data_IF_243445888879
#
_entry.id   IF_243445888879
#
_cell.length_a   1.000
_cell.length_b   1.000
_cell.length_c   1.000
_cell.angle_alpha   90.00
_cell.angle_beta   90.00
_cell.angle_gamma   90.00
#
_symmetry.space_group_name_H-M   'P 1'
#
loop_
_entity.id
_entity.type
_entity.pdbx_description
1 polymer ?
#
# COMPACT_ATOMS: atom_id res chain seq x y z
N UNK A 1 -11.64 -36.74 10.68
CA UNK A 1 -10.55 -36.73 9.84
C UNK A 1 -11.44 -35.92 8.51
N UNK A 2 -10.54 -34.50 8.80
CA UNK A 2 -11.33 -33.34 7.23
C UNK A 2 -10.66 -33.91 6.38
N UNK A 3 -11.77 -34.14 5.00
CA UNK A 3 -11.19 -34.26 3.86
C UNK A 3 -11.04 -32.71 3.07
N UNK A 4 -9.87 -33.38 2.66
CA UNK A 4 -8.89 -31.74 1.53
C UNK A 4 -10.29 -31.39 0.73
N UNK A 5 -10.28 -30.08 1.01
CA UNK A 5 -11.30 -28.96 0.17
C UNK A 5 -10.94 -29.36 -1.39
N UNK A 6 -10.23 -30.05 -1.94
CA UNK A 6 -9.99 -30.17 -3.63
C UNK A 6 -11.35 -31.42 -4.07
N UNK A 7 -12.03 -32.21 -3.27
CA UNK A 7 -12.94 -33.74 -3.95
C UNK A 7 -14.12 -32.55 -4.00
N UNK A 8 -14.10 -32.28 -5.50
CA UNK A 8 -15.56 -32.06 -6.15
C UNK A 8 -14.86 -31.04 -7.59
N UNK A 9 -14.99 -31.34 -8.38
CA UNK A 9 -14.70 -30.66 -9.73
C UNK A 9 -13.61 -30.10 -10.36
N UNK A 10 -13.12 -29.62 -11.30
CA UNK A 10 -12.30 -28.75 -11.67
C UNK A 10 -12.49 -27.06 -11.32
N UNK A 11 -12.32 -26.83 -9.67
CA UNK A 11 -12.77 -25.59 -9.75
C UNK A 11 -11.21 -24.51 -9.77
N UNK A 12 -11.67 -23.70 -10.18
CA UNK A 12 -10.43 -22.68 -10.64
C UNK A 12 -10.19 -22.22 -8.76
N UNK A 13 -8.81 -21.82 -8.37
CA UNK A 13 -8.46 -21.62 -7.03
C UNK A 13 -8.86 -20.20 -7.23
N UNK A 14 -9.25 -19.37 -6.34
CA UNK A 14 -9.42 -18.06 -6.49
C UNK A 14 -7.88 -17.55 -6.32
N UNK A 15 -7.81 -16.24 -6.83
CA UNK A 15 -6.55 -15.32 -6.61
C UNK A 15 -6.89 -15.02 -5.02
N UNK A 16 -5.80 -14.95 -4.61
CA UNK A 16 -5.67 -14.73 -2.89
C UNK A 16 -5.01 -13.71 -3.18
N UNK A 17 -5.13 -12.38 -1.94
CA UNK A 17 -4.09 -11.28 -1.75
C UNK A 17 -3.89 -11.39 0.18
N UNK A 18 -2.87 -11.59 0.31
CA UNK A 18 -2.52 -11.07 1.77
C UNK A 18 -2.24 -9.81 1.93
N UNK A 19 -2.66 -8.95 2.40
CA UNK A 19 -2.51 -7.15 3.00
C UNK A 19 -2.37 -7.58 3.81
N UNK A 20 -0.96 -7.17 4.62
CA UNK A 20 -0.08 -6.39 5.82
C UNK A 20 0.05 -5.14 6.19
N UNK A 21 -1.31 -4.83 7.41
CA UNK A 21 -0.85 -3.81 7.86
C UNK A 21 0.09 -2.70 8.28
N UNK A 22 0.80 -1.69 8.61
CA UNK A 22 1.94 -0.89 9.70
C UNK A 22 1.34 -1.44 11.24
N UNK A 23 3.08 -1.87 11.55
CA UNK A 23 2.99 -2.40 12.66
C UNK A 23 4.26 -2.44 13.62
N UNK A 24 4.98 -2.40 12.90
CA UNK A 24 6.85 -2.22 13.15
C UNK A 24 6.82 -4.41 13.52
N UNK A 25 7.10 -4.15 14.69
CA UNK A 25 7.52 -5.72 14.69
C UNK A 25 5.85 -6.67 15.42
N UNK A 26 5.25 -5.73 15.50
CA UNK A 26 3.52 -6.52 15.53
C UNK A 26 3.52 -7.12 14.10
N UNK A 27 3.88 -6.78 12.96
CA UNK A 27 3.55 -7.59 11.52
C UNK A 27 3.99 -9.25 11.86
N UNK A 28 5.07 -9.31 12.70
CA UNK A 28 5.48 -10.76 12.95
C UNK A 28 4.42 -11.75 13.13
N UNK A 29 3.20 -11.07 13.73
CA UNK A 29 2.36 -12.18 13.70
C UNK A 29 1.13 -12.38 12.71
N UNK A 30 2.06 -11.84 11.87
CA UNK A 30 1.30 -12.35 10.19
C UNK A 30 2.13 -13.76 9.63
N UNK A 31 3.39 -14.15 10.61
CA UNK A 31 3.90 -14.97 10.39
C UNK A 31 2.83 -16.39 10.29
N UNK A 32 2.03 -16.34 11.32
CA UNK A 32 0.57 -17.36 12.25
C UNK A 32 0.21 -17.65 10.70
N UNK A 33 -0.76 -16.63 9.47
CA UNK A 33 -1.16 -16.66 8.54
C UNK A 33 -0.32 -16.83 7.53
N UNK A 34 0.85 -17.10 7.37
CA UNK A 34 1.67 -17.49 6.16
C UNK A 34 1.48 -19.35 6.44
N UNK A 35 2.08 -19.02 7.73
CA UNK A 35 2.33 -20.90 8.57
C UNK A 35 0.68 -21.56 8.20
N UNK A 36 -0.13 -20.89 8.12
CA UNK A 36 -1.73 -21.59 8.24
C UNK A 36 -1.79 -21.58 6.56
N UNK A 37 -1.34 -20.69 5.63
CA UNK A 37 -1.45 -21.10 4.24
C UNK A 37 -0.43 -22.10 3.69
N UNK A 38 0.76 -21.90 4.33
CA UNK A 38 1.80 -22.89 3.86
C UNK A 38 0.78 -24.68 4.05
N UNK A 39 0.21 -24.78 5.46
CA UNK A 39 0.06 -25.99 5.80
C UNK A 39 -1.71 -26.43 5.02
N UNK A 40 -2.01 -25.20 4.77
CA UNK A 40 -3.55 -25.51 4.15
C UNK A 40 -3.00 -25.98 2.75
N UNK A 41 -1.85 -25.51 1.94
CA UNK A 41 -1.01 -25.55 0.50
C UNK A 41 -2.07 -24.88 -0.05
N UNK A 42 -2.71 -23.97 0.15
CA UNK A 42 -3.16 -22.79 -0.43
C UNK A 42 -2.20 -21.73 -1.05
N UNK A 43 -1.73 -21.87 -2.13
CA UNK A 43 -1.37 -20.92 -2.43
C UNK A 43 -1.34 -19.03 -2.31
N UNK A 44 -0.47 -18.62 -2.45
CA UNK A 44 -0.88 -16.78 -2.48
C UNK A 44 -0.61 -16.26 -3.61
N UNK A 45 -0.99 -15.24 -4.24
CA UNK A 45 -0.95 -15.27 -5.14
C UNK A 45 -0.12 -13.50 -5.20
N UNK A 46 -0.59 -12.88 -4.41
CA UNK A 46 -0.22 -11.45 -3.46
C UNK A 46 0.00 -11.23 -2.53
N UNK A 47 0.88 -10.43 -2.41
CA UNK A 47 1.33 -9.56 -1.38
C UNK A 47 1.64 -8.08 -0.95
N UNK A 48 0.84 -7.66 0.20
CA UNK A 48 0.90 -6.35 -0.31
C UNK A 48 1.54 -5.65 1.21
N UNK A 49 2.03 -5.36 1.43
CA UNK A 49 2.85 -4.30 2.76
C UNK A 49 2.97 -2.80 3.38
N UNK A 50 2.83 -2.84 4.34
CA UNK A 50 3.09 -1.16 4.57
C UNK A 50 4.13 -1.05 6.29
N UNK A 51 5.18 -0.78 6.07
CA UNK A 51 5.90 -0.71 7.28
C UNK A 51 6.50 -2.15 7.59
N UNK A 52 6.08 -2.17 8.87
CA UNK A 52 6.51 -3.57 9.65
C UNK A 52 5.96 -4.50 8.56
N UNK A 53 4.94 -4.72 7.57
CA UNK A 53 3.84 -5.65 6.96
C UNK A 53 4.39 -5.58 5.73
N UNK A 54 5.59 -4.41 5.01
CA UNK A 54 6.20 -4.38 4.06
C UNK A 54 7.22 -5.48 4.27
N UNK A 55 8.15 -5.47 5.40
CA UNK A 55 9.16 -6.01 5.43
C UNK A 55 8.68 -7.65 5.51
N UNK A 56 7.77 -7.78 6.35
CA UNK A 56 7.24 -9.71 6.57
C UNK A 56 6.98 -9.97 4.64
N UNK A 57 5.74 -9.03 4.22
CA UNK A 57 5.99 -9.79 2.81
C UNK A 57 6.81 -9.78 1.76
N UNK A 58 7.95 -8.45 2.04
CA UNK A 58 9.50 -9.17 0.94
C UNK A 58 9.64 -10.10 1.30
N UNK A 59 9.89 -10.52 2.82
CA UNK A 59 10.97 -11.62 3.03
C UNK A 59 10.32 -13.02 2.73
N UNK A 60 8.34 -13.45 3.11
CA UNK A 60 7.60 -14.05 2.35
C UNK A 60 8.13 -13.90 0.75
N UNK A 61 8.50 -13.40 -0.07
CA UNK A 61 8.01 -12.91 -1.19
C UNK A 61 9.57 -13.18 -2.24
N UNK A 62 10.53 -13.04 -1.50
CA UNK A 62 12.06 -13.42 -1.97
C UNK A 62 12.06 -15.07 -1.62
N UNK A 63 11.02 -15.64 -1.15
CA UNK A 63 11.17 -17.10 -0.93
C UNK A 63 11.44 -18.10 0.37
N UNK A 64 11.57 -17.01 1.01
CA UNK A 64 11.75 -17.47 2.62
C UNK A 64 10.39 -18.04 3.17
N UNK A 65 10.26 -19.27 4.15
CA UNK A 65 9.65 -20.51 4.46
C UNK A 65 9.23 -20.01 5.57
N UNK A 66 8.28 -19.61 5.98
CA UNK A 66 7.40 -18.86 7.40
C UNK A 66 8.29 -20.04 8.91
N UNK A 67 8.55 -21.17 8.50
CA UNK A 67 9.01 -21.62 9.51
C UNK A 67 10.60 -21.64 9.73
N UNK A 68 11.50 -20.84 8.99
CA UNK A 68 12.39 -20.86 8.69
C UNK A 68 12.36 -19.22 8.77
N UNK A 69 11.90 -18.11 8.42
CA UNK A 69 11.51 -16.92 9.37
C UNK A 69 11.23 -17.06 10.97
N UNK A 70 10.66 -18.26 11.42
CA UNK A 70 9.84 -18.24 12.71
C UNK A 70 11.76 -18.75 13.62
N UNK A 71 12.10 -19.57 12.77
CA UNK A 71 13.81 -20.12 13.49
C UNK A 71 14.89 -19.59 13.66
N UNK A 72 15.09 -18.22 12.51
CA UNK A 72 16.06 -17.21 12.11
C UNK A 72 15.56 -16.23 13.39
N UNK A 73 14.51 -16.14 13.55
CA UNK A 73 14.06 -15.10 15.04
C UNK A 73 13.98 -13.65 14.24
N UNK A 74 13.45 -12.92 12.98
CA UNK A 74 13.17 -11.49 12.68
C UNK A 74 13.99 -10.43 13.54
N UNK A 75 13.63 -10.68 15.15
CA UNK A 75 14.52 -10.78 16.72
C UNK A 75 16.05 -10.51 16.31
N UNK A 76 16.85 -11.44 15.86
CA UNK A 76 18.17 -11.43 15.30
C UNK A 76 18.50 -10.54 14.37
N UNK A 77 17.80 -10.10 13.48
CA UNK A 77 17.98 -9.42 11.91
C UNK A 77 17.77 -7.70 12.71
N UNK A 78 16.34 -7.76 13.66
CA UNK A 78 15.83 -6.90 14.52
C UNK A 78 16.91 -6.02 15.42
N UNK A 79 17.13 -7.17 16.19
CA UNK A 79 18.18 -6.57 17.51
C UNK A 79 19.56 -6.02 16.93
N UNK A 80 20.05 -6.58 15.57
CA UNK A 80 21.29 -5.60 14.80
C UNK A 80 20.77 -4.83 13.78
N UNK A 81 19.28 -4.11 13.90
CA UNK A 81 18.50 -3.04 13.18
C UNK A 81 18.21 -1.98 14.09
N UNK A 82 17.79 -2.52 15.71
CA UNK A 82 17.49 -1.48 16.45
C UNK A 82 17.68 -1.61 17.89
N UNK A 83 18.75 -1.42 17.72
CA UNK A 83 19.93 -1.72 19.40
C UNK A 83 20.50 -0.58 19.17
N UNK A 84 20.26 0.61 20.06
CA UNK A 84 21.05 2.02 20.80
C UNK A 84 19.80 2.81 19.83
N UNK A 85 18.57 2.97 19.99
CA UNK A 85 18.00 4.52 20.13
C UNK A 85 19.07 5.76 20.75
N UNK A 86 19.28 6.92 20.07
CA UNK A 86 20.27 7.74 20.85
C UNK A 86 19.59 9.11 20.65
N UNK A 87 18.84 9.13 21.66
CA UNK A 87 18.04 10.13 22.19
C UNK A 87 18.45 11.47 22.19
N UNK A 88 19.80 12.15 22.02
CA UNK A 88 21.17 12.98 21.79
C UNK A 88 20.91 13.25 20.85
N UNK A 89 20.52 12.50 19.32
CA UNK A 89 20.32 12.93 18.42
C UNK A 89 19.33 14.07 17.88
N UNK A 90 18.31 13.91 19.00
CA UNK A 90 16.78 14.64 18.68
C UNK A 90 16.76 16.19 19.27
N UNK A 91 18.11 16.42 20.35
CA UNK A 91 18.50 17.78 20.43
C UNK A 91 19.28 17.88 19.60
N UNK A 92 19.56 17.81 18.77
CA UNK A 92 20.62 18.42 17.60
C UNK A 92 19.01 18.73 16.77
N UNK A 93 18.30 17.96 16.76
CA UNK A 93 16.88 18.94 15.14
C UNK A 93 16.43 20.37 16.15
N UNK A 94 16.62 20.46 17.02
CA UNK A 94 16.32 21.14 18.17
C UNK A 94 16.77 22.61 18.22
N UNK A 95 18.84 22.07 18.35
CA UNK A 95 19.44 23.40 18.42
C UNK A 95 20.04 23.93 17.11
N UNK A 96 19.97 23.11 15.71
CA UNK A 96 20.30 23.05 14.57
C UNK A 96 19.25 24.52 14.40
N UNK A 97 19.87 25.43 14.15
CA UNK A 97 19.11 26.83 13.51
C UNK A 97 18.50 26.76 12.38
N UNK A 98 17.21 26.42 12.10
CA UNK A 98 16.73 26.49 10.80
C UNK A 98 16.71 24.30 10.39
N UNK A 99 16.36 23.83 11.31
CA UNK A 99 15.69 22.55 10.76
C UNK A 99 15.90 21.96 9.31
N UNK A 100 15.95 20.95 8.91
CA UNK A 100 16.64 19.87 8.12
C UNK A 100 16.42 18.43 8.70
N UNK A 101 15.03 17.78 8.90
CA UNK A 101 15.07 16.41 8.29
C UNK A 101 15.72 15.86 7.58
N UNK A 102 16.80 15.34 7.43
CA UNK A 102 17.80 14.52 6.41
C UNK A 102 18.31 13.51 6.94
N UNK A 103 19.13 12.68 6.47
CA UNK A 103 19.89 11.17 6.91
C UNK A 103 20.36 11.54 8.14
N UNK A 104 20.95 12.79 8.38
CA UNK A 104 21.90 12.88 9.65
C UNK A 104 20.89 13.15 10.98
N UNK A 105 19.47 13.40 10.78
CA UNK A 105 18.74 13.81 12.05
C UNK A 105 17.78 12.82 12.39
N UNK A 106 18.07 11.35 11.81
CA UNK A 106 16.93 10.21 12.14
C UNK A 106 17.55 10.28 13.57
N UNK A 107 15.81 9.76 14.36
CA UNK A 107 16.23 9.09 15.95
C UNK A 107 17.22 7.98 15.70
N UNK A 108 16.82 6.78 14.81
CA UNK A 108 17.51 5.70 14.35
C UNK A 108 18.61 5.57 13.62
N UNK A 109 19.64 5.13 13.39
CA UNK A 109 20.64 5.18 12.43
C UNK A 109 20.19 4.69 11.22
N UNK A 110 20.20 5.34 10.44
CA UNK A 110 19.39 5.15 9.36
C UNK A 110 20.57 4.41 8.04
N UNK A 111 21.83 4.74 8.11
CA UNK A 111 22.71 4.02 7.64
C UNK A 111 22.29 2.31 8.06
N UNK A 112 22.57 2.34 9.01
CA UNK A 112 22.26 1.18 9.65
C UNK A 112 21.69 0.14 9.24
N UNK A 113 20.40 0.81 9.42
CA UNK A 113 18.86 0.10 9.01
C UNK A 113 18.88 -0.40 7.36
N UNK A 114 19.69 0.73 6.70
CA UNK A 114 19.79 0.15 5.45
C UNK A 114 20.69 -0.83 4.75
N UNK A 115 21.94 -0.64 5.30
CA UNK A 115 22.88 -1.70 5.09
C UNK A 115 22.55 -2.93 5.57
N UNK A 116 21.69 -2.91 6.94
CA UNK A 116 21.26 -4.54 7.44
C UNK A 116 20.00 -5.10 6.39
N UNK A 117 19.31 -3.90 5.59
CA UNK A 117 18.33 -4.38 5.05
C UNK A 117 19.14 -4.73 3.15
N UNK A 118 19.59 -4.20 3.22
CA UNK A 118 20.64 -4.95 2.04
C UNK A 118 21.81 -6.07 2.48
N UNK A 119 22.22 -6.28 3.58
CA UNK A 119 22.79 -7.56 3.85
C UNK A 119 21.53 -8.66 4.05
N UNK A 120 20.41 -8.35 4.40
CA UNK A 120 19.31 -9.33 4.35
C UNK A 120 18.83 -9.90 2.77
N UNK A 121 18.35 -8.41 2.10
CA UNK A 121 17.52 -8.87 1.01
C UNK A 121 18.80 -8.97 -0.21
N UNK A 122 20.36 -8.62 -0.32
CA UNK A 122 21.50 -8.70 -1.11
C UNK A 122 20.44 -7.72 -2.12
N UNK A 123 20.88 -7.81 -3.71
CA UNK A 123 20.27 -7.50 -4.72
C UNK A 123 19.29 -8.15 -5.26
N UNK A 124 18.50 -8.80 -4.49
CA UNK A 124 16.86 -9.10 -4.85
C UNK A 124 16.26 -7.62 -5.41
N UNK A 125 15.19 -8.03 -6.45
CA UNK A 125 14.56 -7.27 -6.92
C UNK A 125 12.63 -7.57 -6.51
N UNK A 126 11.39 -6.25 -5.99
CA UNK A 126 10.12 -6.53 -6.39
C UNK A 126 9.99 -7.65 -7.53
N UNK A 127 10.42 -6.94 -8.72
CA UNK A 127 9.68 -7.55 -9.55
C UNK A 127 9.79 -9.17 -9.71
N UNK A 128 11.16 -9.67 -8.99
CA UNK A 128 11.57 -11.39 -9.05
C UNK A 128 10.49 -11.59 -8.07
N UNK A 129 9.79 -11.26 -7.16
CA UNK A 129 9.69 -11.68 -6.07
C UNK A 129 8.43 -13.23 -6.27
N UNK A 130 7.84 -14.14 -5.01
CA UNK A 130 7.15 -15.13 -5.27
C UNK A 130 6.54 -15.86 -4.17
N UNK A 131 5.38 -15.13 -3.71
CA UNK A 131 3.98 -14.28 -4.38
C UNK A 131 4.69 -12.69 -5.08
N UNK A 132 3.65 -12.16 -5.94
CA UNK A 132 3.98 -11.06 -6.48
C UNK A 132 3.88 -10.26 -5.02
N UNK A 133 5.13 -9.06 -5.00
CA UNK A 133 5.07 -8.34 -3.82
C UNK A 133 4.82 -7.38 -4.37
N UNK A 134 4.09 -6.26 -3.67
CA UNK A 134 4.10 -4.53 -3.76
C UNK A 134 4.01 -4.31 -2.00
N UNK A 135 4.95 -2.59 -2.03
CA UNK A 135 5.14 -2.32 -0.89
C UNK A 135 4.50 -1.05 -0.77
N UNK A 136 3.90 -0.86 -0.21
CA UNK A 136 3.26 0.93 0.12
C UNK A 136 4.10 1.58 0.59
N UNK A 137 4.45 2.78 0.36
CA UNK A 137 5.37 4.09 0.30
C UNK A 137 4.08 5.38 0.41
N UNK A 138 4.58 6.31 1.09
CA UNK A 138 3.86 7.53 1.25
C UNK A 138 4.97 8.64 -0.22
N UNK A 139 4.48 8.96 -0.82
CA UNK A 139 4.97 10.64 -1.26
C UNK A 139 4.86 11.90 -0.45
N UNK A 140 6.33 12.37 0.05
CA UNK A 140 5.54 13.14 1.35
C UNK A 140 5.57 14.62 0.90
N UNK A 141 6.32 14.77 -0.06
CA UNK A 141 5.59 16.12 -1.04
C UNK A 141 4.27 16.32 -1.06
N UNK A 142 3.67 15.48 -1.64
CA UNK A 142 2.04 15.29 -2.31
C UNK A 142 1.20 14.95 -1.41
N UNK A 143 1.98 13.51 -0.58
CA UNK A 143 0.97 13.01 0.87
C UNK A 143 -0.01 11.64 -0.21
N UNK A 144 0.24 11.73 -1.18
CA UNK A 144 -0.24 10.98 -2.34
C UNK A 144 0.46 9.08 -1.91
N UNK A 145 0.03 8.38 -2.21
CA UNK A 145 0.60 6.39 -1.47
C UNK A 145 0.64 6.23 -3.08
N UNK A 146 2.10 5.73 -2.49
CA UNK A 146 3.14 5.21 -4.16
C UNK A 146 3.30 3.91 -3.68
N UNK A 147 3.18 3.28 -4.63
CA UNK A 147 3.06 1.25 -4.60
C UNK A 147 3.98 0.83 -5.17
N UNK A 148 5.43 0.76 -4.68
CA UNK A 148 7.03 0.03 -5.43
C UNK A 148 6.05 -1.49 -5.47
N UNK A 149 6.54 -1.99 -6.84
CA UNK A 149 6.59 -3.14 -7.25
C UNK A 149 7.88 -3.70 -8.36
N UNK A 150 8.40 -2.43 -8.18
CA UNK A 150 9.46 -3.05 -9.04
C UNK A 150 11.08 -2.29 -8.26
N UNK A 151 12.51 -2.45 -8.74
CA UNK A 151 13.26 -2.14 -8.10
C UNK A 151 13.97 -2.96 -6.63
N UNK A 152 14.80 -2.30 -5.83
CA UNK A 152 15.50 -3.25 -4.89
C UNK A 152 14.52 -3.33 -3.78
N UNK A 153 14.18 -4.51 -3.40
CA UNK A 153 13.46 -4.82 -2.51
C UNK A 153 14.14 -4.29 -1.02
N UNK A 154 15.44 -3.99 -0.56
CA UNK A 154 15.93 -3.35 0.63
C UNK A 154 15.40 -1.76 0.41
N UNK A 155 15.51 -1.56 -0.53
CA UNK A 155 15.37 0.20 -0.70
C UNK A 155 13.51 0.82 -0.54
N UNK A 156 13.16 -0.45 -1.18
CA UNK A 156 11.28 -0.27 -1.21
C UNK A 156 11.27 -0.51 0.75
N UNK A 157 11.86 -1.55 0.93
CA UNK A 157 11.79 -2.03 2.43
C UNK A 157 11.70 -1.13 3.17
N UNK A 158 12.74 -0.18 2.88
CA UNK A 158 13.55 0.85 3.77
C UNK A 158 11.91 2.27 3.53
N UNK A 159 12.16 2.59 2.26
CA UNK A 159 11.13 3.37 2.31
C UNK A 159 10.00 3.48 3.15
N UNK A 160 9.21 2.03 3.02
CA UNK A 160 8.10 1.46 3.04
C UNK A 160 8.26 1.94 5.60
N UNK A 161 9.12 1.89 5.46
CA UNK A 161 9.54 1.85 7.02
C UNK A 161 10.29 3.17 7.30
N UNK A 162 10.25 3.95 6.92
CA UNK A 162 10.73 5.52 7.00
C UNK A 162 9.66 6.34 7.28
N UNK A 163 9.54 5.92 8.77
CA UNK A 163 8.44 6.76 9.57
C UNK A 163 9.23 7.66 10.54
N UNK A 164 8.31 8.81 10.20
CA UNK A 164 8.74 10.01 10.56
C UNK A 164 8.26 10.08 12.00
N UNK A 165 9.42 10.21 13.39
CA UNK A 165 10.83 11.07 13.14
C UNK A 165 11.74 10.04 13.10
N UNK A 166 11.30 8.86 13.39
CA UNK A 166 12.34 7.85 13.58
C UNK A 166 13.58 7.73 12.38
N UNK A 167 12.83 7.45 10.63
CA UNK A 167 14.26 7.54 9.59
C UNK A 167 13.08 8.62 8.73
N UNK A 168 14.30 8.96 7.88
CA UNK A 168 13.84 10.01 6.86
C UNK A 168 14.06 9.31 5.44
N UNK A 169 12.86 9.80 4.69
CA UNK A 169 12.34 9.56 3.65
C UNK A 169 13.86 9.35 2.49
N UNK A 170 13.84 8.15 1.49
CA UNK A 170 14.53 8.60 0.11
C UNK A 170 13.90 8.49 -0.32
N UNK A 171 15.01 9.09 -1.70
CA UNK A 171 14.69 9.34 -3.46
C UNK A 171 14.81 8.00 -4.69
N UNK A 172 13.61 7.68 -4.72
CA UNK A 172 13.24 6.81 -5.62
C UNK A 172 12.49 7.12 -6.88
N UNK A 173 12.86 6.85 -8.03
CA UNK A 173 12.26 7.19 -9.16
C UNK A 173 12.22 8.68 -9.19
N UNK A 174 12.85 9.91 -8.54
CA UNK A 174 12.55 11.07 -8.39
C UNK A 174 11.69 11.89 -7.28
N UNK A 175 10.69 10.68 -6.84
CA UNK A 175 10.22 10.76 -5.52
C UNK A 175 10.68 10.44 -3.89
N UNK A 176 10.54 11.78 -3.10
CA UNK A 176 10.74 11.28 -1.71
C UNK A 176 9.89 10.56 -1.31
N UNK A 177 10.19 9.41 -0.77
CA UNK A 177 8.96 8.36 -0.93
C UNK A 177 9.76 7.99 1.17
N UNK A 178 8.32 7.84 1.88
CA UNK A 178 8.52 7.92 3.09
C UNK A 178 7.53 6.18 3.39
N UNK A 179 7.67 6.35 4.51
CA UNK A 179 6.41 5.20 5.36
C UNK A 179 4.98 5.32 5.25
N UNK A 180 4.39 4.18 4.52
CA UNK A 180 2.90 4.51 3.97
C UNK A 180 1.77 4.39 5.10
N UNK A 181 2.32 4.37 6.41
CA UNK A 181 1.60 4.82 7.17
C UNK A 181 0.65 6.14 7.43
N UNK A 182 1.33 6.93 6.62
CA UNK A 182 0.43 8.33 6.02
C UNK A 182 -0.67 7.98 4.81
N UNK A 183 -0.60 7.20 4.22
CA UNK A 183 -1.71 7.22 3.27
C UNK A 183 -2.31 5.97 2.91
N UNK A 184 -1.53 5.09 3.11
CA UNK A 184 -3.00 3.68 3.46
C UNK A 184 -2.14 2.70 4.32
N UNK A 185 -2.21 2.82 5.59
CA UNK A 185 -1.80 1.87 6.24
C UNK A 185 -2.00 0.11 6.58
N UNK A 186 -3.48 -0.01 5.57
CA UNK A 186 -3.49 -1.48 5.45
C UNK A 186 -3.84 -1.62 3.71
N UNK A 187 -3.56 -1.52 2.56
CA UNK A 187 -3.00 -1.36 1.62
C UNK A 187 -3.70 -2.06 0.62
N UNK A 188 -5.27 -2.38 1.23
CA UNK A 188 -6.38 -3.50 0.93
C UNK A 188 -6.81 -2.93 -0.74
N UNK A 189 -7.05 -1.57 -0.73
CA UNK A 189 -7.31 -1.18 -2.41
C UNK A 189 -6.60 -1.57 -3.44
N UNK A 190 -4.85 -1.72 -2.74
CA UNK A 190 -4.06 -2.04 -3.89
C UNK A 190 -4.00 -3.81 -4.54
N UNK A 191 -4.89 -4.24 -3.63
CA UNK A 191 -5.84 -5.97 -4.03
C UNK A 191 -6.40 -5.51 -4.91
N UNK A 192 -7.15 -4.66 -4.35
CA UNK A 192 -8.57 -4.53 -5.22
C UNK A 192 -8.66 -4.07 -6.30
N UNK A 193 -7.67 -2.90 -7.02
CA UNK A 193 -6.86 -2.67 -8.36
C UNK A 193 -6.34 -3.90 -9.11
N UNK A 194 -5.80 -4.76 -8.48
CA UNK A 194 -5.17 -5.66 -9.34
C UNK A 194 -6.25 -6.90 -9.62
N UNK A 195 -7.92 -6.87 -9.10
CA UNK A 195 -8.34 -7.87 -9.25
C UNK A 195 -8.59 -9.46 -9.01
N UNK A 196 -7.65 -9.04 -7.56
CA UNK A 196 -7.88 -10.68 -7.08
C UNK A 196 -9.28 -10.52 -6.00
N UNK A 197 -9.40 -12.48 -6.35
CA UNK A 197 -10.81 -12.64 -5.68
C UNK A 197 -10.84 -12.81 -4.43
N UNK A 198 -9.79 -13.10 -3.39
CA UNK A 198 -9.94 -13.00 -2.13
C UNK A 198 -9.31 -12.43 -1.25
N UNK A 199 -9.21 -11.54 -0.92
CA UNK A 199 -8.48 -10.85 0.25
C UNK A 199 -8.16 -11.14 1.46
N UNK A 200 -7.20 -11.33 2.18
CA UNK A 200 -6.89 -11.58 3.59
C UNK A 200 -6.18 -10.27 3.99
N UNK A 201 -6.59 -9.40 4.84
CA UNK A 201 -6.34 -8.23 5.17
C UNK A 201 -6.23 -8.69 7.06
N UNK A 202 -4.64 -8.22 7.48
CA UNK A 202 -4.45 -8.51 8.69
C UNK A 202 -4.27 -7.05 9.40
N UNK A 203 -4.50 -6.54 10.54
CA UNK A 203 -4.62 -5.51 10.82
C UNK A 203 -4.47 -5.22 12.38
N UNK A 204 -3.97 -4.90 13.09
CA UNK A 204 -3.51 -4.56 14.68
C UNK A 204 -4.42 -3.96 15.19
N UNK A 205 -4.24 -4.75 16.93
CA UNK A 205 -5.73 -3.82 17.80
C UNK A 205 -4.90 -3.95 18.75
N UNK A 206 -4.69 -2.66 19.82
CA UNK A 206 -4.18 -2.19 20.80
C UNK A 206 -5.10 -1.84 21.57
N UNK A 207 -5.45 -2.48 23.07
CA UNK A 207 -6.28 -1.71 24.05
C UNK A 207 -5.24 -0.74 24.38
N UNK A 208 -5.65 0.57 24.54
CA UNK A 208 -4.88 2.11 24.77
C UNK A 208 -5.73 2.38 26.00
N UNK A 209 -4.34 2.01 27.18
CA UNK A 209 -5.13 1.82 28.49
C UNK A 209 -4.44 2.97 29.57
N UNK A 210 -3.43 3.89 28.95
CA UNK A 210 -3.12 5.11 29.45
C UNK A 210 -2.67 6.51 29.06
N UNK A 211 -2.68 7.34 29.72
CA UNK A 211 -3.17 8.82 29.45
C UNK A 211 -1.41 9.00 28.93
N UNK A 212 -1.66 9.32 27.89
CA UNK A 212 -0.09 9.49 26.80
C UNK A 212 0.89 10.59 27.67
N UNK A 213 2.10 10.65 28.66
CA UNK A 213 2.75 11.76 29.56
C UNK A 213 3.84 12.30 28.43
N UNK A 214 3.91 13.70 28.30
CA UNK A 214 5.10 14.05 27.51
C UNK A 214 4.90 14.15 25.92
N UNK A 215 5.85 14.99 25.23
CA UNK A 215 5.57 15.28 23.25
C UNK A 215 5.29 13.90 22.51
N UNK A 216 6.33 13.19 22.82
CA UNK A 216 6.49 11.60 22.25
C UNK A 216 5.41 10.73 21.88
N UNK A 217 4.81 10.48 23.39
CA UNK A 217 3.39 9.18 23.97
C UNK A 217 2.22 10.01 22.90
N UNK A 218 2.30 11.79 22.89
CA UNK A 218 0.88 12.46 22.47
C UNK A 218 1.27 12.23 21.16
N UNK A 219 2.63 12.62 20.54
CA UNK A 219 3.07 12.68 18.93
C UNK A 219 2.19 11.18 17.92
N UNK A 220 2.71 9.62 18.99
CA UNK A 220 2.88 8.87 18.46
C UNK A 220 1.06 7.95 18.92
N UNK A 221 0.63 9.06 19.80
CA UNK A 221 -0.98 8.85 20.09
C UNK A 221 -2.08 9.13 18.90
N UNK A 222 -1.28 10.25 18.51
CA UNK A 222 -2.14 11.08 17.65
C UNK A 222 -1.66 10.62 16.05
N UNK A 223 -0.66 10.07 15.91
CA UNK A 223 -0.51 9.00 14.61
C UNK A 223 -1.32 7.74 15.00
N UNK A 224 -1.52 7.18 15.61
CA UNK A 224 -2.24 6.11 15.42
C UNK A 224 -3.44 6.49 15.80
N UNK A 225 -3.92 7.43 15.83
CA UNK A 225 -5.91 7.86 16.15
C UNK A 225 -5.80 8.36 14.21
N UNK A 226 -4.87 9.04 13.73
CA UNK A 226 -4.96 9.12 12.30
C UNK A 226 -4.74 7.93 11.42
N UNK A 227 -4.14 7.23 11.55
CA UNK A 227 -3.48 5.95 11.16
C UNK A 227 -5.35 4.60 11.32
N UNK A 228 -5.69 4.65 12.35
CA UNK A 228 -7.11 3.88 12.58
C UNK A 228 -8.69 4.58 11.98
N UNK A 229 -8.33 6.09 12.27
CA UNK A 229 -9.45 6.45 11.34
C UNK A 229 -9.03 6.13 9.74
N UNK A 230 -8.26 6.61 9.23
CA UNK A 230 -7.27 6.06 8.11
C UNK A 230 -8.18 5.06 7.59
N UNK A 231 -7.41 3.45 8.32
CA UNK A 231 -7.62 2.22 8.08
C UNK A 231 -9.25 2.20 8.09
N UNK A 232 -9.83 2.43 9.24
CA UNK A 232 -10.94 2.53 9.03
C UNK A 232 -12.27 3.00 7.74
N UNK A 233 -11.91 4.21 7.38
CA UNK A 233 -12.38 4.90 6.48
C UNK A 233 -12.18 3.94 5.08
N UNK A 234 -10.67 3.63 4.94
CA UNK A 234 -10.64 2.71 3.56
C UNK A 234 -10.88 1.65 3.57
N UNK A 235 -11.27 0.72 4.75
CA UNK A 235 -11.96 -1.00 4.82
C UNK A 235 -12.89 -0.30 4.28
N UNK A 236 -13.82 -0.18 4.91
CA UNK A 236 -15.22 0.65 4.67
C UNK A 236 -15.34 1.04 3.04
N UNK A 237 -14.70 1.51 2.00
CA UNK A 237 -14.53 1.73 1.02
C UNK A 237 -14.49 0.84 0.70
N UNK A 238 -13.42 0.08 0.84
CA UNK A 238 -13.08 -1.25 -0.05
C UNK A 238 -14.16 -2.69 -0.12
N UNK A 239 -14.93 -2.10 0.71
CA UNK A 239 -16.00 -3.59 1.14
C UNK A 239 -17.09 -2.77 0.06
N UNK A 240 -17.14 -1.77 0.04
CA UNK A 240 -17.98 -1.39 -1.50
C UNK A 240 -17.20 -1.50 -2.99
N UNK A 241 -16.16 -1.49 -2.35
CA UNK A 241 -15.59 -1.66 -4.18
C UNK A 241 -15.04 -3.22 -5.04
N UNK A 242 -15.15 -3.81 -3.78
CA UNK A 242 -14.64 -5.05 -3.79
C UNK A 242 -15.92 -5.94 -4.11
N UNK A 243 -16.26 -6.59 -5.17
CA UNK A 243 -17.47 -7.64 -5.68
C UNK A 243 -17.34 -8.66 -5.05
N UNK A 244 -16.15 -9.27 -4.52
CA UNK A 244 -16.04 -10.58 -4.06
C UNK A 244 -15.35 -10.49 -2.07
N UNK A 245 -14.99 -11.86 -1.15
CA UNK A 245 -14.75 -11.64 0.06
C UNK A 245 -13.42 -11.27 0.62
N UNK A 246 -13.37 -9.92 1.41
CA UNK A 246 -12.12 -9.58 2.83
C UNK A 246 -12.77 -10.18 3.64
N UNK A 247 -11.72 -10.74 4.07
CA UNK A 247 -11.27 -11.04 5.33
C UNK A 247 -10.72 -10.36 6.09
N UNK A 248 -10.49 -9.81 7.47
CA UNK A 248 -10.40 -9.08 8.25
C UNK A 248 -9.66 -10.55 9.31
N UNK A 249 -8.52 -10.10 9.31
CA UNK A 249 -7.65 -10.90 10.86
C UNK A 249 -7.13 -9.36 11.62
N UNK A 250 -8.07 -9.24 12.66
CA UNK A 250 -7.52 -8.49 13.80
C UNK A 250 -6.89 -9.13 14.28
N UNK A 251 -5.49 -8.88 14.66
CA UNK A 251 -4.92 -9.25 15.90
C UNK A 251 -4.85 -8.37 17.10
N UNK A 252 -5.56 -9.18 18.45
CA UNK A 252 -5.67 -8.32 19.12
C UNK A 252 -4.46 -8.23 20.47
N UNK A 253 -3.82 -7.31 21.04
CA UNK A 253 -2.79 -7.72 21.91
C UNK A 253 -3.54 -6.79 23.50
N UNK A 254 -3.42 -7.57 24.30
CA UNK A 254 -3.96 -7.26 25.75
C UNK A 254 -3.20 -5.97 26.61
N UNK A 255 -2.09 -5.81 25.92
CA UNK A 255 -1.19 -4.11 26.22
C UNK A 255 -0.49 -3.82 24.93
N UNK A 256 0.09 -2.53 25.24
CA UNK A 256 0.44 -1.46 24.24
C UNK A 256 1.92 -2.19 23.92
N UNK A 257 2.62 -2.66 22.55
CA UNK A 257 3.39 -3.04 22.60
C UNK A 257 4.60 -2.00 21.47
N UNK A 258 5.36 -1.32 21.99
CA UNK A 258 6.30 -0.85 20.60
C UNK A 258 6.49 -1.14 19.32
N UNK A 259 6.52 -0.16 18.48
CA UNK A 259 7.01 -1.06 17.20
C UNK A 259 8.70 -1.59 17.25
N UNK A 260 9.35 -1.43 18.05
CA UNK A 260 10.43 -2.00 18.48
C UNK A 260 11.03 -2.54 19.24
N UNK A 261 9.57 -3.50 20.29
CA UNK A 261 9.95 -4.17 21.46
C UNK A 261 10.09 -5.66 20.80
N UNK A 262 11.32 -5.71 20.36
CA UNK A 262 11.88 -7.36 20.11
C UNK A 262 11.58 -8.83 21.10
N UNK A 263 11.87 -8.14 22.34
CA UNK A 263 11.26 -8.80 23.51
C UNK A 263 10.44 -9.24 23.36
N UNK A 264 9.03 -9.16 23.06
CA UNK A 264 8.00 -9.00 22.67
C UNK A 264 7.25 -10.37 21.45
N UNK A 265 8.53 -10.88 20.86
CA UNK A 265 8.02 -11.59 19.63
C UNK A 265 7.47 -12.73 19.59
N UNK A 266 7.63 -13.86 20.92
CA UNK A 266 7.01 -14.60 21.36
C UNK A 266 5.39 -14.22 21.59
N UNK A 267 5.29 -13.38 22.67
CA UNK A 267 3.50 -13.01 22.64
C UNK A 267 2.99 -12.18 21.32
N UNK A 268 4.01 -11.78 20.54
CA UNK A 268 3.00 -11.04 19.14
C UNK A 268 2.96 -12.50 18.12
N UNK A 269 3.72 -13.30 18.26
CA UNK A 269 3.44 -14.87 17.25
C UNK A 269 2.37 -15.33 17.81
N UNK A 270 2.17 -15.53 18.82
CA UNK A 270 0.99 -16.10 19.83
C UNK A 270 -0.16 -15.37 19.68
N UNK A 271 -0.04 -14.02 19.53
CA UNK A 271 -1.38 -13.34 19.21
C UNK A 271 -2.14 -13.69 18.05
N UNK A 272 -0.67 -13.71 16.95
CA UNK A 272 -1.23 -13.99 15.42
C UNK A 272 -2.09 -15.65 15.81
N UNK A 273 -0.81 -16.70 16.19
CA UNK A 273 -1.82 -18.10 15.77
C UNK A 273 -3.81 -17.85 16.32
N UNK A 274 -3.63 -17.08 17.87
CA UNK A 274 -4.99 -17.22 18.20
C UNK A 274 -5.74 -16.24 17.31
N UNK A 275 -5.95 -15.15 16.30
CA UNK A 275 -6.12 -14.35 15.71
C UNK A 275 -6.21 -15.16 14.61
N UNK A 276 -5.11 -16.18 14.18
CA UNK A 276 -5.68 -16.84 12.82
C UNK A 276 -6.75 -18.29 13.28
N UNK A 277 -6.64 -18.51 13.94
CA UNK A 277 -7.14 -19.72 14.57
C UNK A 277 -8.38 -19.18 14.57
N UNK A 278 -9.10 -18.32 15.34
CA UNK A 278 -10.44 -17.22 15.08
C UNK A 278 -11.03 -17.05 13.75
N UNK A 279 -10.50 -16.62 12.89
CA UNK A 279 -10.94 -16.22 11.37
C UNK A 279 -10.43 -17.80 10.18
N UNK A 280 -9.85 -18.18 10.70
CA UNK A 280 -9.67 -20.02 10.29
C UNK A 280 -10.88 -20.00 9.09
N UNK A 281 -12.23 -20.50 9.94
CA UNK A 281 -13.00 -20.93 9.50
C UNK A 281 -13.53 -19.72 7.96
N UNK A 282 -13.57 -18.82 8.48
CA UNK A 282 -14.02 -17.45 7.55
C UNK A 282 -13.28 -17.28 6.12
N UNK A 283 -11.59 -17.74 6.63
CA UNK A 283 -10.43 -17.37 5.46
C UNK A 283 -10.93 -18.83 4.48
N UNK A 284 -11.32 -20.46 5.02
CA UNK A 284 -11.80 -21.31 4.03
C UNK A 284 -12.97 -20.86 3.44
N UNK A 285 -13.70 -20.73 4.08
CA UNK A 285 -15.23 -20.65 3.74
C UNK A 285 -15.25 -19.60 2.66
N UNK A 286 -14.63 -18.28 2.30
CA UNK A 286 -14.34 -17.22 1.69
C UNK A 286 -13.53 -18.04 0.13
N UNK A 287 -12.59 -18.93 0.35
CA UNK A 287 -11.85 -19.44 -0.86
C UNK A 287 -12.73 -20.41 -1.46
N UNK A 288 -13.53 -21.47 -0.06
CA UNK A 288 -14.17 -22.48 -0.84
C UNK A 288 -15.62 -21.78 -1.42
N UNK A 289 -15.70 -20.91 -1.19
CA UNK A 289 -17.51 -19.98 -1.84
C UNK A 289 -17.51 -19.62 -3.03
N UNK A 290 -16.08 -18.98 -3.17
CA UNK A 290 -15.52 -18.46 -4.28
C UNK A 290 -16.21 -19.26 -5.65
N UNK A 291 -16.94 -18.60 -6.43
CA UNK A 291 -17.75 -18.99 -7.52
C UNK A 291 -17.17 -18.11 -8.76
N UNK A 292 -16.48 -18.52 -9.71
CA UNK A 292 -16.11 -17.33 -10.68
C UNK A 292 -17.62 -16.79 -11.49
N UNK A 293 -18.06 -15.68 -11.31
CA UNK A 293 -19.24 -15.77 -11.57
C UNK A 293 -18.61 -14.85 -13.10
N UNK A 294 -19.73 -15.86 -14.05
CA UNK A 294 -19.85 -15.20 -15.64
C UNK A 294 -19.30 -13.73 -16.00
N UNK A 295 -18.00 -13.76 -16.44
CA UNK A 295 -18.13 -11.82 -16.82
C UNK A 295 -19.49 -11.47 -17.21
N UNK A 296 -19.82 -10.55 -16.81
CA UNK A 296 -21.45 -10.01 -17.19
C UNK A 296 -20.95 -9.44 -17.93
N UNK A 297 -21.64 -9.32 -19.18
CA UNK A 297 -21.65 -8.47 -20.65
C UNK A 297 -21.44 -7.31 -20.18
N UNK A 298 -20.30 -6.76 -20.79
CA UNK A 298 -19.50 -5.31 -20.42
C UNK A 298 -20.92 -4.24 -20.85
N UNK A 299 -21.80 -3.70 -19.91
CA UNK A 299 -22.66 -2.67 -19.84
C UNK A 299 -22.11 -1.54 -21.02
N UNK A 300 -21.65 -1.96 -22.04
CA UNK A 300 -21.49 -0.56 -23.43
C UNK A 300 -22.16 0.51 -23.25
N UNK A 301 -21.99 1.38 -22.34
CA UNK A 301 -22.50 2.67 -21.91
C UNK A 301 -23.87 2.80 -23.36
N UNK A 302 -25.42 2.41 -23.44
CA UNK A 302 -25.83 2.53 -24.34
C UNK A 302 -25.84 3.91 -25.08
N UNK A 303 -25.21 3.83 -26.71
CA UNK A 303 -25.32 4.91 -27.57
C UNK A 303 -26.30 6.54 -26.44
N UNK A 304 -25.78 6.96 -26.48
CA UNK A 304 -26.56 8.35 -26.13
C UNK A 304 -27.59 8.91 -27.12
N UNK A 305 -28.53 9.22 -26.90
CA UNK A 305 -29.69 9.01 -27.95
C UNK A 305 -29.26 10.12 -28.94
N UNK A 306 -28.84 11.06 -28.45
CA UNK A 306 -28.17 11.63 -29.61
C UNK A 306 -26.82 11.32 -30.94
N UNK A 307 -26.19 10.60 -30.52
CA UNK A 307 -25.63 9.95 -31.50
C UNK A 307 -26.53 8.62 -32.57
N UNK A 308 -27.71 8.25 -32.40
CA UNK A 308 -28.29 7.62 -33.36
C UNK A 308 -29.20 8.70 -34.22
N UNK A 309 -28.94 9.77 -33.57
CA UNK A 309 -29.21 11.01 -34.28
C UNK A 309 -28.98 11.45 -36.02
N UNK A 310 -27.47 11.20 -35.52
CA UNK A 310 -26.20 11.75 -36.42
C UNK A 310 -26.49 10.36 -37.54
N UNK A 311 -26.27 9.04 -37.43
CA UNK A 311 -26.57 8.10 -38.32
C UNK A 311 -27.42 7.96 -39.50
N UNK A 312 -28.87 8.37 -39.13
CA UNK A 312 -30.09 8.25 -39.77
C UNK A 312 -30.19 9.41 -40.38
N UNK A 313 -28.71 10.65 -40.37
CA UNK A 313 -29.32 12.08 -41.43
C UNK A 313 -28.28 11.67 -42.60
N UNK A 314 -27.09 10.49 -42.32
CA UNK A 314 -26.18 10.28 -43.43
C UNK A 314 -26.15 9.05 -44.50
N UNK A 315 -27.53 8.39 -43.80
CA UNK A 315 -28.09 7.72 -45.16
C UNK A 315 -28.69 7.97 -46.22
N UNK A 316 -29.28 9.67 -46.34
CA UNK A 316 -30.35 9.74 -47.12
C UNK A 316 -29.93 11.04 -48.09
N UNK A 317 -28.43 11.24 -48.91
CA UNK A 317 -28.06 12.07 -49.21
C UNK A 317 -27.11 11.70 -50.01
N UNK A 318 -27.34 10.19 -51.37
CA UNK A 318 -26.44 10.27 -52.11
C UNK A 318 -27.59 9.78 -52.90
N UNK A 319 -28.09 10.73 -53.70
CA UNK A 319 -28.79 10.23 -55.45
C UNK A 319 -29.31 12.20 -55.57
N UNK A 320 -28.47 13.24 -56.15
CA UNK A 320 -28.69 13.29 -57.47
C UNK A 320 -27.76 14.53 -57.77
N UNK A 321 -27.63 15.24 -58.69
CA UNK A 321 -27.30 16.60 -59.28
C UNK A 321 -25.70 16.61 -59.38
N UNK A 322 -25.15 16.29 -60.52
CA UNK A 322 -24.16 16.80 -61.40
C UNK A 322 -24.99 17.57 -61.69
N UNK A 323 -24.47 19.06 -61.91
CA UNK A 323 -24.67 20.46 -62.90
C UNK A 323 -23.97 21.48 -62.59
N UNK A 324 -22.62 21.53 -63.28
CA UNK A 324 -22.77 22.84 -64.29
C UNK A 324 -21.97 24.47 -63.39
N UNK A 325 -21.03 24.93 -63.51
CA UNK A 325 -20.67 26.02 -64.00
C UNK A 325 -20.89 27.26 -62.98
N UNK A 326 -19.80 28.38 -62.94
CA UNK A 326 -19.56 29.21 -62.86
C UNK A 326 -18.92 30.49 -61.81
N UNK A 327 -17.54 31.48 -61.83
CA UNK A 327 -17.22 32.77 -61.33
C UNK A 327 -16.38 32.77 -60.53
N UNK A 328 -15.54 33.15 -60.95
CA UNK A 328 -14.56 33.37 -59.90
C UNK A 328 -14.55 34.70 -59.38
N UNK A 329 -13.77 35.01 -58.38
CA UNK A 329 -12.70 36.39 -57.86
C UNK A 329 -12.47 36.21 -56.32
N UNK A 330 -10.96 35.76 -56.65
CA UNK A 330 -9.97 36.88 -55.79
C UNK A 330 -10.56 37.85 -55.04
N UNK A 331 -9.87 38.30 -53.72
CA UNK A 331 -7.97 38.87 -53.57
C UNK A 331 -8.53 38.86 -52.22
N UNK A 332 -7.62 38.06 -51.38
CA UNK A 332 -6.14 38.98 -50.80
C UNK A 332 -5.92 40.07 -49.82
N UNK A 333 -5.61 39.31 -48.60
CA UNK A 333 -4.06 40.22 -47.89
C UNK A 333 -4.93 41.19 -47.16
N UNK A 334 -4.93 41.50 -45.53
CA UNK A 334 -3.97 40.94 -44.69
C UNK A 334 -3.99 41.60 -43.50
N UNK A 335 -3.59 41.73 -42.38
CA UNK A 335 -4.03 42.03 -40.65
C UNK A 335 -3.66 43.41 -40.74
N UNK A 336 -3.60 43.72 -38.88
CA UNK A 336 -2.66 44.25 -38.19
C UNK A 336 -3.65 45.44 -37.90
N UNK A 337 -3.80 45.91 -36.37
CA UNK A 337 -4.14 47.19 -35.47
C UNK A 337 -4.41 47.08 -33.98
N UNK A 338 -3.83 46.66 -32.84
CA UNK A 338 -3.17 47.58 -32.38
C UNK A 338 -3.97 48.80 -31.89
N UNK A 339 -4.46 49.47 -31.12
CA UNK A 339 -3.19 49.87 -29.38
C UNK A 339 -4.66 50.43 -28.05
N UNK A 340 -4.59 49.64 -27.40
CA UNK A 340 -3.79 50.84 -26.30
C UNK A 340 -3.85 50.42 -25.10
N UNK A 341 -3.22 51.21 -23.98
CA UNK A 341 -2.53 51.44 -22.34
C UNK A 341 -3.19 52.35 -22.39
N UNK A 342 -3.01 52.59 -20.72
CA UNK A 342 -2.20 53.86 -20.21
C UNK A 342 -1.63 52.48 -18.73
N UNK A 343 -0.26 52.83 -18.57
CA UNK A 343 -0.17 52.80 -17.28
C UNK A 343 0.00 54.56 -16.37
N UNK A 344 -0.45 54.21 -15.21
CA UNK A 344 -0.11 55.27 -14.10
C UNK A 344 -0.20 54.48 -12.60
N UNK A 345 0.61 54.60 -11.60
CA UNK A 345 2.07 55.60 -11.45
C UNK A 345 2.05 55.65 -10.00
N UNK A 346 2.53 55.66 -8.73
CA UNK A 346 3.34 56.27 -7.71
C UNK A 346 2.75 55.79 -6.22
N UNK A 347 3.11 54.97 -5.52
CA UNK A 347 4.12 55.49 -4.08
C UNK A 347 3.09 55.89 -2.97
N UNK A 348 3.90 55.36 -1.68
CA UNK A 348 3.97 55.92 -0.40
C UNK A 348 2.77 54.87 0.73
N UNK A 349 3.20 54.26 1.34
CA UNK A 349 4.58 54.59 2.75
C UNK A 349 4.79 53.54 3.46
#
# INVERSE_FOLDING_TARGET
MDKPILATGIRELPKIAIVLGTGGIKAMAALALFEFFEEQKIPIDLLVGCSGGALACATIGMGQRPSQVREMGLAKLEKKLFTKINYKSLMGIFSSKMGTFDKRSGILNPERYQNALREYFGDIKLEQMRPRTLIQTTDVETGEGVVLSRGLAADAVYASCAFFPAFPPIKIDGRYLGDGIYSAPVPVVEAIKRNVDVIIALDFKEKVRTEPKGFFSCFYRHIDNTMRTLTRSQMLLSIGMHHHEIVIVEVDFDHSINPWDVHELPSIIEAGEVAVKKQKNAILSAIASFTKSSPQPENRPDKNPAEKRVEKKNEGVKDSANQNSGFRRTVAINPDDDEDRPKSGRTGS
#
